data_IF_229679392756
#
_entry.id   IF_229679392756
#
_cell.length_a   1.000
_cell.length_b   1.000
_cell.length_c   1.000
_cell.angle_alpha   90.00
_cell.angle_beta   90.00
_cell.angle_gamma   90.00
#
_symmetry.space_group_name_H-M   'P 1'
#
loop_
_entity.id
_entity.type
_entity.pdbx_description
1 polymer ?
#
# COMPACT_ATOMS: atom_id res chain seq x y z
N UNK A 1 12.55 21.41 8.78
CA UNK A 1 12.12 22.11 9.56
C UNK A 1 11.16 20.80 10.81
N UNK A 2 11.06 19.86 10.35
CA UNK A 2 10.19 18.84 10.83
C UNK A 2 11.16 17.48 11.50
N UNK A 3 12.54 18.26 11.48
CA UNK A 3 13.82 17.19 12.11
C UNK A 3 13.77 15.75 11.55
N UNK A 4 13.22 15.66 10.14
CA UNK A 4 13.18 14.16 9.38
C UNK A 4 13.23 14.99 7.58
N UNK A 5 13.60 13.33 7.15
CA UNK A 5 13.89 13.93 5.52
C UNK A 5 12.95 12.75 4.99
N UNK A 6 12.14 13.07 4.05
CA UNK A 6 10.86 11.66 3.87
C UNK A 6 12.09 11.03 3.16
N UNK A 7 11.65 9.46 3.10
CA UNK A 7 12.59 8.69 2.03
C UNK A 7 11.27 7.76 0.76
N UNK A 8 9.96 8.09 1.38
CA UNK A 8 9.08 7.51 0.93
C UNK A 8 8.12 8.45 0.62
N UNK A 9 7.18 8.34 -0.62
CA UNK A 9 5.84 9.35 -0.72
C UNK A 9 4.92 8.66 -0.98
N UNK A 10 4.03 8.76 -0.96
CA UNK A 10 2.55 8.97 -1.83
C UNK A 10 2.32 9.53 -3.40
N UNK A 11 2.43 9.02 -3.97
CA UNK A 11 1.88 9.85 -5.36
C UNK A 11 -0.18 9.92 -5.37
N UNK A 12 0.25 11.03 -5.34
CA UNK A 12 -1.40 11.32 -4.93
C UNK A 12 -2.37 11.58 -6.33
N UNK A 13 -3.23 10.82 -6.39
CA UNK A 13 -4.04 10.54 -7.30
C UNK A 13 -3.33 9.41 -8.52
N UNK A 14 -2.49 9.04 -7.72
CA UNK A 14 -1.67 8.01 -8.10
C UNK A 14 -1.10 7.66 -9.37
N UNK A 15 -1.39 9.29 -10.63
CA UNK A 15 -1.23 9.19 -11.69
C UNK A 15 0.57 8.13 -11.73
N UNK A 16 0.76 7.69 -12.81
CA UNK A 16 2.21 7.35 -12.77
C UNK A 16 2.26 7.87 -14.03
N UNK A 17 3.72 8.17 -13.94
CA UNK A 17 4.58 7.93 -15.44
C UNK A 17 6.21 7.92 -14.90
N UNK A 18 6.95 7.16 -15.65
CA UNK A 18 8.75 6.37 -15.53
C UNK A 18 9.51 7.93 -15.55
N UNK A 19 8.63 8.70 -16.06
CA UNK A 19 9.34 10.59 -16.43
C UNK A 19 9.78 10.95 -14.84
N UNK A 20 8.72 10.68 -13.88
CA UNK A 20 8.97 10.98 -12.64
C UNK A 20 9.92 10.52 -11.75
N UNK A 21 10.21 9.41 -11.86
CA UNK A 21 11.37 8.49 -11.28
C UNK A 21 12.41 9.46 -11.08
N UNK A 22 13.53 9.81 -11.95
CA UNK A 22 14.76 11.01 -11.94
C UNK A 22 14.26 12.24 -11.28
N UNK A 23 13.69 12.55 -10.72
CA UNK A 23 12.81 14.19 -9.92
C UNK A 23 13.01 13.55 -8.93
N UNK A 24 11.95 12.31 -8.21
CA UNK A 24 11.85 11.68 -6.97
C UNK A 24 13.00 11.05 -5.86
N UNK A 25 13.84 10.03 -7.23
CA UNK A 25 15.43 9.79 -6.64
C UNK A 25 16.30 10.83 -6.47
N UNK A 26 16.32 12.09 -7.10
CA UNK A 26 17.15 13.30 -6.92
C UNK A 26 16.81 14.20 -5.47
N UNK A 27 15.80 14.02 -5.53
CA UNK A 27 14.88 14.47 -4.17
C UNK A 27 15.04 13.60 -2.37
N UNK A 28 15.69 12.60 -3.37
CA UNK A 28 16.23 11.47 -2.04
C UNK A 28 14.78 10.61 -1.69
N UNK A 29 13.56 10.69 -2.62
CA UNK A 29 13.02 9.63 -2.65
C UNK A 29 13.13 8.50 -2.62
N UNK A 30 13.35 7.10 -1.72
CA UNK A 30 13.43 5.96 -2.33
C UNK A 30 12.77 5.17 -2.85
N UNK A 31 10.96 5.58 -2.58
CA UNK A 31 10.27 4.28 -2.66
C UNK A 31 8.76 5.09 -2.85
N UNK A 32 8.26 4.73 -3.71
CA UNK A 32 6.57 5.19 -3.87
C UNK A 32 5.45 4.50 -3.59
N UNK A 33 4.57 4.72 -3.04
CA UNK A 33 2.93 3.83 -3.07
C UNK A 33 1.76 4.51 -4.22
N UNK A 34 1.88 3.02 -5.07
CA UNK A 34 0.39 3.43 -6.06
C UNK A 34 -0.15 1.94 -6.04
N UNK A 35 -1.28 2.82 -6.49
CA UNK A 35 -2.32 0.98 -6.34
C UNK A 35 -1.87 0.01 -7.04
N UNK A 36 -2.10 -1.13 -6.79
CA UNK A 36 -2.08 -2.64 -7.35
C UNK A 36 -2.47 -2.46 -8.45
N UNK A 37 -3.71 -2.13 -9.27
CA UNK A 37 -3.70 -2.22 -10.44
C UNK A 37 -2.65 -1.50 -11.44
N UNK A 38 -2.03 -1.01 -11.20
CA UNK A 38 -0.57 -0.59 -11.89
C UNK A 38 0.17 -1.95 -12.23
N UNK A 39 0.54 -2.69 -11.20
CA UNK A 39 1.36 -3.64 -11.34
C UNK A 39 0.41 -4.64 -12.44
N UNK A 40 -1.11 -5.28 -12.28
CA UNK A 40 -1.85 -5.75 -13.10
C UNK A 40 -1.76 -5.17 -14.56
N UNK A 41 -1.36 -4.05 -14.89
CA UNK A 41 -1.54 -3.67 -16.17
C UNK A 41 -0.04 -4.08 -16.63
N UNK A 42 0.67 -4.04 -15.64
CA UNK A 42 2.48 -4.38 -15.87
C UNK A 42 2.27 -6.03 -16.53
N UNK A 43 1.34 -6.76 -16.44
CA UNK A 43 1.20 -8.37 -16.18
C UNK A 43 1.50 -9.20 -14.60
N UNK A 44 1.90 -8.17 -13.97
CA UNK A 44 1.72 -8.84 -12.55
C UNK A 44 0.65 -9.46 -12.41
N UNK A 45 0.59 -10.67 -11.43
CA UNK A 45 -0.59 -11.14 -10.35
C UNK A 45 -0.86 -11.01 -9.08
N UNK A 46 -2.34 -11.20 -8.90
CA UNK A 46 -2.26 -10.34 -7.36
C UNK A 46 -1.35 -11.51 -6.44
N UNK A 47 -0.96 -12.32 -6.18
CA UNK A 47 -0.07 -13.34 -5.83
C UNK A 47 1.38 -12.55 -5.53
N UNK A 48 1.69 -12.34 -6.54
CA UNK A 48 3.11 -11.06 -6.50
C UNK A 48 2.77 -10.28 -6.14
N UNK A 49 1.66 -9.44 -5.66
CA UNK A 49 1.96 -7.80 -5.13
C UNK A 49 2.07 -7.94 -3.45
N UNK A 50 2.71 -8.96 -2.58
CA UNK A 50 3.11 -8.92 -1.01
C UNK A 50 4.34 -8.26 -0.61
N UNK A 51 5.06 -7.42 -1.45
CA UNK A 51 6.45 -6.88 -1.22
C UNK A 51 6.23 -5.69 -2.31
N UNK A 52 7.36 -5.13 -2.40
CA UNK A 52 7.72 -3.78 -3.55
C UNK A 52 8.59 -4.38 -4.66
N UNK A 53 8.77 -3.65 -5.83
CA UNK A 53 9.22 -3.91 -6.83
C UNK A 53 10.11 -2.31 -6.97
N UNK A 54 11.35 -3.26 -8.13
CA UNK A 54 12.10 -2.00 -8.45
C UNK A 54 11.84 -1.49 -9.76
N UNK A 55 11.68 0.10 -9.93
CA UNK A 55 11.74 0.44 -11.59
C UNK A 55 12.80 1.24 -11.98
N UNK A 56 13.05 1.43 -13.14
CA UNK A 56 14.55 2.09 -13.52
C UNK A 56 13.85 3.08 -14.57
N UNK A 57 14.71 4.40 -14.30
CA UNK A 57 14.37 5.48 -15.55
C UNK A 57 15.64 6.60 -15.84
N UNK A 58 16.23 7.02 -16.60
CA UNK A 58 17.85 7.31 -16.60
C UNK A 58 18.76 7.28 -15.73
N UNK A 59 18.72 5.89 -15.33
CA UNK A 59 19.75 5.56 -14.49
C UNK A 59 19.81 5.52 -13.21
N UNK A 60 18.31 6.33 -13.04
CA UNK A 60 17.66 6.37 -11.48
C UNK A 60 16.92 5.34 -11.54
N UNK A 61 16.72 4.45 -10.06
CA UNK A 61 16.20 3.16 -9.37
C UNK A 61 15.12 4.33 -8.57
N UNK A 62 13.81 3.71 -8.60
CA UNK A 62 12.86 3.96 -7.58
C UNK A 62 12.07 2.10 -7.04
N UNK A 63 11.68 2.58 -5.80
CA UNK A 63 11.04 1.39 -5.49
C UNK A 63 9.98 1.87 -5.33
N UNK A 64 8.48 0.37 -5.65
CA UNK A 64 7.34 0.78 -5.93
C UNK A 64 6.51 0.18 -5.04
N UNK A 65 5.86 0.09 -4.15
CA UNK A 65 5.07 -0.41 -3.07
C UNK A 65 3.38 -0.80 -3.84
N UNK A 66 2.52 -1.60 -4.09
CA UNK A 66 1.25 -2.14 -4.43
C UNK A 66 0.44 -1.83 -3.12
N UNK A 67 -0.40 -0.64 -3.31
CA UNK A 67 -1.38 -0.19 -2.32
C UNK A 67 -2.28 -2.41 -2.71
N UNK A 68 -3.02 -2.32 -1.76
CA UNK A 68 -4.17 -3.62 -1.89
C UNK A 68 -5.62 -2.71 -2.03
N UNK A 69 -6.46 -2.53 -3.43
CA UNK A 69 -7.75 -2.31 -3.49
C UNK A 69 -8.40 -2.39 -2.87
N UNK A 70 -8.28 -4.15 -2.32
CA UNK A 70 -8.93 -4.84 -1.62
C UNK A 70 -9.00 -4.18 -0.03
N UNK A 71 -8.11 -4.03 -0.02
CA UNK A 71 -7.80 -3.72 1.50
C UNK A 71 -8.62 -2.38 1.38
N UNK A 72 -8.62 -1.25 0.66
CA UNK A 72 -8.88 0.15 0.51
C UNK A 72 -10.58 0.34 0.52
N UNK A 73 -11.13 -0.88 -0.10
CA UNK A 73 -12.44 -0.80 -0.02
C UNK A 73 -12.99 -1.11 1.39
N UNK A 74 -12.25 -2.33 1.58
CA UNK A 74 -13.08 -3.19 3.31
C UNK A 74 -12.61 -2.25 4.38
N UNK A 75 -11.48 -0.99 3.93
CA UNK A 75 -11.09 -0.49 5.47
C UNK A 75 -11.82 1.05 4.97
N UNK A 76 -12.94 1.56 6.11
CA UNK A 76 -13.36 1.04 7.11
C UNK A 76 -14.74 0.22 6.93
N UNK A 77 -14.56 0.28 5.66
CA UNK A 77 -16.13 -0.52 5.05
C UNK A 77 -17.11 -1.49 5.59
N UNK A 78 -15.89 -2.94 6.12
CA UNK A 78 -16.13 -3.90 6.22
C UNK A 78 -16.37 -4.23 7.98
N UNK A 79 -16.94 -5.43 8.31
CA UNK A 79 -16.77 -5.56 9.97
C UNK A 79 -15.24 -5.86 10.36
N UNK A 80 -15.00 -5.53 11.31
CA UNK A 80 -13.54 -5.02 11.43
C UNK A 80 -12.85 -6.77 11.70
N UNK A 81 -13.74 -7.72 12.08
CA UNK A 81 -13.33 -9.42 12.21
C UNK A 81 -12.76 -10.04 10.59
N UNK A 82 -13.42 -9.58 9.67
CA UNK A 82 -13.92 -10.09 8.51
C UNK A 82 -12.30 -9.34 7.89
N UNK A 83 -12.05 -8.20 7.58
CA UNK A 83 -10.68 -7.33 7.86
C UNK A 83 -9.35 -8.35 8.23
N UNK A 84 -9.65 -8.46 9.43
CA UNK A 84 -9.08 -9.16 10.35
C UNK A 84 -8.21 -10.35 9.73
N UNK A 85 -9.30 -11.35 9.27
CA UNK A 85 -9.17 -12.42 8.41
C UNK A 85 -8.84 -12.34 7.08
N UNK A 86 -9.40 -11.30 6.25
CA UNK A 86 -8.67 -11.55 4.92
C UNK A 86 -7.11 -11.13 5.15
N UNK A 87 -6.94 -10.25 6.20
CA UNK A 87 -5.32 -10.17 5.98
C UNK A 87 -4.51 -11.22 6.34
N UNK A 88 -5.24 -12.50 7.27
CA UNK A 88 -4.57 -13.02 7.78
C UNK A 88 -4.21 -14.40 6.68
N UNK A 89 -5.46 -14.39 5.70
CA UNK A 89 -5.41 -15.36 4.54
C UNK A 89 -4.57 -14.87 3.98
N UNK A 90 -4.10 -13.61 3.66
CA UNK A 90 -3.10 -13.48 3.18
C UNK A 90 -1.75 -13.91 3.22
N UNK A 91 -1.57 -13.97 4.14
CA UNK A 91 -0.51 -14.81 5.05
C UNK A 91 -0.35 -15.94 4.70
N UNK A 92 -1.19 -16.96 4.47
CA UNK A 92 -1.94 -18.46 4.51
C UNK A 92 -1.39 -18.34 2.56
N UNK A 93 -1.60 -17.61 1.71
CA UNK A 93 -1.83 -17.73 0.35
C UNK A 93 -0.41 -17.42 -0.31
N UNK A 94 0.58 -16.97 0.49
CA UNK A 94 2.45 -16.17 0.05
C UNK A 94 2.62 -17.18 -0.04
N UNK A 95 3.86 -16.85 -1.14
CA UNK A 95 4.67 -17.47 -2.30
C UNK A 95 5.84 -17.58 -1.76
N UNK A 96 5.79 -17.58 -0.45
CA UNK A 96 7.35 -17.32 0.62
C UNK A 96 8.41 -16.54 0.34
N UNK A 97 8.01 -14.78 0.69
CA UNK A 97 8.97 -13.72 0.75
C UNK A 97 8.42 -12.81 0.95
N UNK A 98 7.42 -12.02 0.76
CA UNK A 98 7.15 -11.03 1.28
C UNK A 98 5.94 -10.49 2.07
N UNK A 99 5.02 -11.16 2.01
CA UNK A 99 4.07 -11.13 2.73
C UNK A 99 3.59 -10.07 3.52
N UNK A 100 3.30 -9.39 2.97
CA UNK A 100 3.28 -7.40 2.74
C UNK A 100 1.66 -7.54 2.71
N UNK A 101 0.93 -7.21 4.04
CA UNK A 101 -0.55 -6.57 3.52
C UNK A 101 0.04 -4.74 3.57
N UNK A 102 -0.06 -4.47 1.59
CA UNK A 102 0.04 -3.17 2.04
C UNK A 102 -1.18 -2.16 1.94
N UNK A 103 -1.37 -1.26 2.68
CA UNK A 103 -2.30 -0.26 2.89
C UNK A 103 -1.63 0.65 3.19
N UNK A 104 -2.70 2.10 2.48
CA UNK A 104 -2.35 3.17 2.13
C UNK A 104 -3.57 3.76 1.37
N UNK A 105 -4.19 4.84 2.37
CA UNK A 105 -5.49 5.10 2.20
C UNK A 105 -5.62 7.23 2.65
N UNK A 106 -6.52 7.18 1.97
CA UNK A 106 -7.19 8.93 2.48
C UNK A 106 -7.95 8.73 4.05
N UNK A 107 -7.42 9.51 4.80
CA UNK A 107 -7.91 10.01 6.60
C UNK A 107 -8.81 10.21 6.42
N UNK A 108 -9.64 11.04 5.39
CA UNK A 108 -11.01 11.09 5.38
C UNK A 108 -12.09 10.08 5.79
N UNK A 109 -11.72 8.76 4.96
CA UNK A 109 -12.24 7.84 5.13
C UNK A 109 -12.73 7.66 6.68
N UNK A 110 -11.90 7.74 7.80
CA UNK A 110 -12.18 7.52 9.11
C UNK A 110 -13.02 8.50 10.18
N UNK A 111 -14.10 9.13 9.37
CA UNK A 111 -14.70 10.09 9.97
C UNK A 111 -15.25 11.70 9.23
N UNK A 112 -14.82 11.90 8.28
CA UNK A 112 -15.29 13.23 7.69
C UNK A 112 -15.79 12.32 6.43
N UNK A 113 -15.86 11.36 6.29
CA UNK A 113 -16.91 10.92 4.70
C UNK A 113 -18.88 10.75 5.48
N UNK A 114 -19.59 10.59 4.77
CA UNK A 114 -20.95 10.51 5.38
C UNK A 114 -20.84 9.19 6.03
N UNK A 115 -21.55 9.28 7.19
CA UNK A 115 -21.68 8.45 7.80
C UNK A 115 -20.80 7.33 8.78
N UNK A 116 -19.27 7.62 7.96
CA UNK A 116 -17.94 6.90 8.72
C UNK A 116 -18.01 7.41 10.11
N UNK A 117 -18.30 8.71 10.72
CA UNK A 117 -17.95 8.91 11.69
C UNK A 117 -18.43 8.14 13.10
N UNK A 118 -19.82 7.40 13.43
CA UNK A 118 -20.83 7.07 13.67
C UNK A 118 -19.95 5.68 13.65
N UNK A 119 -20.15 4.61 12.20
CA UNK A 119 -19.50 3.40 12.28
C UNK A 119 -18.03 3.30 13.31
N UNK A 120 -16.88 4.14 12.75
CA UNK A 120 -15.43 4.16 12.63
C UNK A 120 -15.45 4.10 14.70
N UNK A 121 -16.51 5.24 14.76
CA UNK A 121 -15.77 6.04 16.33
C UNK A 121 -17.15 5.00 17.27
N UNK A 122 -17.90 5.85 16.92
CA UNK A 122 -19.25 5.52 18.21
C UNK A 122 -19.51 4.32 18.16
N UNK A 123 -19.72 3.84 16.83
CA UNK A 123 -19.88 1.84 16.85
C UNK A 123 -18.51 0.95 17.39
N UNK A 124 -17.26 1.94 17.36
CA UNK A 124 -16.00 1.47 17.66
C UNK A 124 -15.37 0.08 16.69
N UNK A 125 -15.29 0.90 15.50
CA UNK A 125 -14.70 0.02 14.68
C UNK A 125 -13.73 -0.28 14.62
N UNK A 126 -12.64 1.34 14.77
CA UNK A 126 -11.25 1.31 14.74
C UNK A 126 -10.66 0.39 15.97
N UNK A 127 -11.44 0.84 17.07
CA UNK A 127 -10.76 -0.53 18.41
C UNK A 127 -11.30 -1.83 18.06
N UNK A 128 -12.07 -2.44 17.35
CA UNK A 128 -12.09 -3.65 17.25
C UNK A 128 -11.31 -4.19 16.07
N UNK A 129 -10.92 -3.13 14.99
CA UNK A 129 -10.09 -3.60 14.11
C UNK A 129 -8.42 -3.58 14.65
N UNK A 130 -8.11 -2.41 15.37
CA UNK A 130 -6.68 -2.15 16.10
C UNK A 130 -6.91 -3.67 17.09
N UNK A 131 -7.73 -4.27 18.10
CA UNK A 131 -7.61 -5.03 18.68
C UNK A 131 -6.91 -6.70 18.60
N UNK A 132 -8.16 -6.55 17.00
CA UNK A 132 -8.35 -7.68 16.15
C UNK A 132 -6.86 -8.34 15.50
N UNK A 133 -5.87 -7.09 14.99
CA UNK A 133 -4.59 -7.35 14.49
C UNK A 133 -3.89 -7.22 15.47
N UNK A 134 -3.68 -6.87 16.85
CA UNK A 134 -2.94 -6.75 18.27
C UNK A 134 -3.20 -8.55 18.46
N UNK A 135 -4.12 -9.09 18.68
CA UNK A 135 -4.65 -10.43 19.11
C UNK A 135 -4.28 -11.63 18.35
N UNK A 136 -3.93 -11.01 17.23
CA UNK A 136 -3.20 -12.20 15.26
C UNK A 136 -2.30 -12.41 15.85
N UNK A 137 -1.77 -13.87 16.13
CA UNK A 137 -0.16 -14.09 15.75
C UNK A 137 0.04 -14.02 14.71
N UNK A 138 -0.60 -14.27 13.48
CA UNK A 138 0.00 -14.00 12.44
C UNK A 138 0.16 -12.70 11.46
N UNK A 139 -0.25 -11.48 12.12
CA UNK A 139 -0.01 -9.76 11.89
C UNK A 139 1.10 -9.09 12.73
N UNK A 140 1.70 -8.62 11.74
CA UNK A 140 2.59 -7.84 12.81
C UNK A 140 2.23 -6.62 11.38
N UNK A 141 2.10 -5.31 12.36
CA UNK A 141 2.14 -3.72 12.04
C UNK A 141 3.74 -3.55 11.64
N UNK A 142 4.23 -2.81 10.73
CA UNK A 142 5.44 -1.94 10.16
C UNK A 142 5.33 -0.90 9.65
N UNK A 143 6.16 -0.58 9.57
CA UNK A 143 6.56 0.96 8.88
C UNK A 143 7.25 0.93 7.04
N UNK A 144 6.96 1.51 6.44
CA UNK A 144 7.49 1.39 4.59
C UNK A 144 8.92 1.47 5.30
N UNK A 145 9.14 2.44 5.86
CA UNK A 145 10.50 2.51 5.66
C UNK A 145 11.37 1.27 5.97
N UNK A 146 10.62 0.79 7.46
CA UNK A 146 11.60 -0.37 8.25
C UNK A 146 11.46 -1.95 7.27
N UNK A 147 10.35 -2.10 7.00
CA UNK A 147 9.97 -3.01 6.07
C UNK A 147 10.75 -3.00 4.35
N UNK A 148 10.95 -1.73 3.86
CA UNK A 148 11.77 -1.16 2.41
C UNK A 148 13.27 -1.54 3.08
N UNK A 149 13.87 -1.09 4.15
CA UNK A 149 15.49 -1.87 4.86
C UNK A 149 15.92 -3.23 4.89
N UNK A 150 14.48 -3.83 4.66
CA UNK A 150 14.67 -5.79 4.59
C UNK A 150 15.28 -6.51 3.63
N UNK A 151 15.31 -5.49 2.14
CA UNK A 151 15.86 -5.93 1.23
C UNK A 151 14.38 -6.95 -0.05
N UNK A 152 13.51 -6.65 0.68
CA UNK A 152 12.49 -7.77 -0.13
C UNK A 152 11.82 -7.18 -0.80
N UNK A 153 12.36 -6.95 -2.24
CA UNK A 153 12.49 -6.32 -3.38
C UNK A 153 11.50 -8.17 -4.17
N UNK A 154 10.59 -7.77 -5.20
CA UNK A 154 10.33 -8.79 -5.93
C UNK A 154 11.31 -8.93 -7.23
N UNK A 155 11.49 -7.92 -7.65
CA UNK A 155 12.38 -7.59 -9.11
C UNK A 155 12.00 -6.62 -9.86
N UNK A 156 12.67 -6.63 -10.58
CA UNK A 156 11.90 -5.44 -11.93
C UNK A 156 10.36 -5.11 -12.44
N UNK A 157 10.27 -4.06 -12.48
CA UNK A 157 8.58 -3.86 -13.39
C UNK A 157 9.21 -2.57 -13.58
N UNK A 158 8.26 -2.75 -14.53
CA UNK A 158 8.36 -1.12 -15.58
C UNK A 158 6.83 -0.76 -15.89
N UNK A 159 6.01 0.24 -15.00
CA UNK A 159 4.55 0.30 -14.66
C UNK A 159 4.12 1.10 -16.26
N UNK A 160 3.44 0.92 -16.90
CA UNK A 160 2.99 1.86 -18.30
C UNK A 160 2.37 3.16 -17.57
N UNK A 161 2.12 3.98 -18.33
CA UNK A 161 1.02 5.29 -17.90
C UNK A 161 -0.23 5.14 -17.66
N UNK A 162 -0.38 5.12 -16.15
CA UNK A 162 -1.80 5.30 -15.80
C UNK A 162 -2.37 5.48 -14.62
N UNK A 163 -3.37 5.49 -13.62
CA UNK A 163 -3.91 5.70 -12.59
C UNK A 163 -4.42 5.06 -11.97
N UNK A 164 -5.06 5.18 -10.74
CA UNK A 164 -6.31 3.92 -10.45
C UNK A 164 -7.03 3.59 -11.27
N UNK A 165 -8.10 2.47 -10.91
CA UNK A 165 -9.09 2.39 -12.15
C UNK A 165 -10.40 3.34 -12.40
N UNK A 166 -10.60 4.05 -11.54
CA UNK A 166 -11.34 4.32 -11.86
C UNK A 166 -11.41 5.85 -12.34
N UNK A 167 -9.99 6.38 -12.41
CA UNK A 167 -9.35 7.15 -13.27
C UNK A 167 -9.14 7.07 -14.56
N UNK A 168 -9.21 5.58 -14.99
CA UNK A 168 -8.68 4.89 -16.80
C UNK A 168 -10.42 4.72 -17.04
N UNK A 169 -11.39 4.23 -16.47
CA UNK A 169 -12.96 4.21 -17.07
C UNK A 169 -13.46 5.23 -17.76
#
# INVERSE_FOLDING_TARGET
KLGQRPQGAWLTERVWEATVVPALADCGIRYVIVDDYHFLCAGKTAGELDSYFTTEEDGRSLDLFPISETLRYRLPFSPADEVVAYIESLAKSGTGGGNAAIYFDDIEKFGIWPETYEWVYEKGWLDQFIQGVLASPMIRTQHYRDYHSMGKTRGVVYLPTTSYIEMNE
#
